data_IF_204098201226
#
_entry.id   IF_204098201226
#
_cell.length_a   1.000
_cell.length_b   1.000
_cell.length_c   1.000
_cell.angle_alpha   90.00
_cell.angle_beta   90.00
_cell.angle_gamma   90.00
#
_symmetry.space_group_name_H-M   'P 1'
#
loop_
_entity.id
_entity.type
_entity.pdbx_description
1 polymer ?
#
# COMPACT_ATOMS: atom_id res chain seq x y z
N UNK A 1 0.41 35.68 15.80
CA UNK A 1 1.03 35.00 16.52
C UNK A 1 2.09 34.20 16.20
N UNK A 2 2.87 34.27 17.15
CA UNK A 2 4.50 33.79 17.48
C UNK A 2 4.26 31.94 17.44
N UNK A 3 5.67 31.30 17.12
CA UNK A 3 5.77 29.60 16.79
C UNK A 3 5.29 29.04 18.02
N UNK A 4 6.27 29.62 19.30
CA UNK A 4 5.39 29.19 20.59
C UNK A 4 3.66 29.23 20.63
N UNK A 5 3.29 30.21 20.53
CA UNK A 5 2.19 30.01 20.94
C UNK A 5 0.93 29.14 20.33
N UNK A 6 1.63 29.06 18.86
CA UNK A 6 1.09 27.99 17.87
C UNK A 6 1.60 26.63 18.47
N UNK A 7 2.79 26.08 18.88
CA UNK A 7 2.60 24.84 19.38
C UNK A 7 2.25 24.69 21.10
N UNK A 8 2.17 25.65 21.56
CA UNK A 8 1.09 25.26 22.66
C UNK A 8 -0.11 25.42 22.23
N UNK A 9 -0.78 25.74 21.69
CA UNK A 9 -2.33 24.76 20.76
C UNK A 9 -1.72 23.88 20.21
N UNK A 10 -1.50 23.42 19.61
CA UNK A 10 -1.29 21.90 19.20
C UNK A 10 -0.77 20.76 20.45
N UNK A 11 -0.29 21.23 21.69
CA UNK A 11 -0.18 20.83 22.97
C UNK A 11 -1.96 20.91 23.56
N UNK A 12 -2.66 19.63 23.16
CA UNK A 12 -4.16 20.02 23.50
C UNK A 12 -4.16 20.02 24.94
N UNK A 13 -3.91 20.92 25.58
CA UNK A 13 -4.42 21.39 26.88
C UNK A 13 -6.19 21.53 27.37
N UNK A 14 -6.64 21.66 26.65
CA UNK A 14 -8.56 21.77 26.68
C UNK A 14 -9.02 20.65 26.51
N UNK A 15 -8.97 19.48 25.96
CA UNK A 15 -9.47 18.21 26.32
C UNK A 15 -8.51 17.58 27.62
N UNK A 16 -10.14 17.24 28.55
CA UNK A 16 -9.72 16.36 30.15
C UNK A 16 -9.75 15.08 29.09
N UNK A 17 -8.90 14.02 29.51
CA UNK A 17 -8.77 12.76 29.72
C UNK A 17 -9.98 12.11 30.67
N UNK A 18 -9.83 12.61 31.60
CA UNK A 18 -10.65 12.36 32.91
C UNK A 18 -12.16 12.26 32.73
N UNK A 19 -12.58 13.48 31.35
CA UNK A 19 -13.95 13.77 30.80
C UNK A 19 -14.17 12.74 29.43
N UNK A 20 -13.47 11.95 29.06
CA UNK A 20 -13.57 10.90 28.16
C UNK A 20 -13.77 9.32 28.81
N UNK A 21 -14.42 9.06 27.93
CA UNK A 21 -14.76 7.72 28.23
C UNK A 21 -14.15 6.34 27.64
N UNK A 22 -13.16 6.80 26.65
CA UNK A 22 -11.97 5.93 26.46
C UNK A 22 -10.60 6.93 25.75
N UNK A 23 -9.78 6.10 25.61
CA UNK A 23 -8.68 6.51 25.24
C UNK A 23 -9.09 7.31 23.61
N UNK A 24 -9.56 6.51 22.65
CA UNK A 24 -10.07 6.51 21.42
C UNK A 24 -11.38 7.80 21.59
N UNK A 25 -12.01 7.82 22.39
CA UNK A 25 -12.64 9.31 22.25
C UNK A 25 -12.13 10.78 22.59
N UNK A 26 -10.63 10.69 23.36
CA UNK A 26 -9.94 11.39 23.92
C UNK A 26 -9.24 11.96 22.65
N UNK A 27 -8.63 10.76 21.90
CA UNK A 27 -8.01 11.24 20.39
C UNK A 27 -8.87 11.74 19.68
N UNK A 28 -9.97 11.31 19.34
CA UNK A 28 -10.88 11.89 18.49
C UNK A 28 -11.30 13.54 18.93
N UNK A 29 -11.93 13.37 19.74
CA UNK A 29 -12.00 15.34 20.52
C UNK A 29 -10.12 16.14 20.45
N UNK A 30 -9.89 15.53 20.69
CA UNK A 30 -8.14 16.10 20.32
C UNK A 30 -8.13 16.56 19.02
N UNK A 31 -8.34 15.73 17.80
CA UNK A 31 -8.13 15.95 16.22
C UNK A 31 -8.92 16.80 16.15
N UNK A 32 -10.27 16.76 16.32
CA UNK A 32 -11.35 17.55 15.89
C UNK A 32 -11.03 19.13 16.08
N UNK A 33 -10.41 19.45 17.30
CA UNK A 33 -10.20 20.62 17.87
C UNK A 33 -8.85 20.99 17.14
N UNK A 34 -8.01 20.33 16.31
CA UNK A 34 -6.45 20.86 15.82
C UNK A 34 -7.36 20.87 14.52
N UNK A 35 -8.17 19.85 14.16
CA UNK A 35 -8.81 20.25 12.83
C UNK A 35 -9.76 22.01 13.16
N UNK A 36 -10.47 21.97 13.35
CA UNK A 36 -11.20 23.26 13.84
C UNK A 36 -9.96 24.53 13.94
N UNK A 37 -9.25 24.60 14.89
CA UNK A 37 -8.42 25.73 14.79
C UNK A 37 -7.29 25.40 13.44
N UNK A 38 -6.88 24.72 12.70
CA UNK A 38 -6.15 24.38 11.38
C UNK A 38 -7.40 25.63 10.63
N UNK A 39 -8.50 25.15 10.63
CA UNK A 39 -9.40 25.97 9.29
C UNK A 39 -9.66 27.34 9.77
N UNK A 40 -9.85 27.74 11.10
CA UNK A 40 -10.01 28.81 11.61
C UNK A 40 -9.04 30.18 11.26
N UNK A 41 -7.52 29.61 11.03
CA UNK A 41 -6.13 29.74 11.11
C UNK A 41 -5.34 29.99 10.40
N UNK A 42 -5.65 28.84 9.66
CA UNK A 42 -4.50 28.43 8.37
C UNK A 42 -4.13 29.90 7.78
N UNK A 43 -4.54 30.93 7.37
CA UNK A 43 -4.61 31.90 6.31
C UNK A 43 -3.97 33.07 7.01
N UNK A 44 -3.72 33.10 8.47
CA UNK A 44 -3.45 34.04 9.15
C UNK A 44 -1.48 34.05 9.42
N UNK A 45 -0.96 32.66 10.01
CA UNK A 45 0.31 32.21 10.00
C UNK A 45 0.35 31.42 9.10
N UNK A 46 1.45 31.19 7.66
CA UNK A 46 1.68 29.92 7.20
C UNK A 46 2.15 28.46 8.24
N UNK A 47 3.14 29.01 9.15
CA UNK A 47 3.52 28.31 9.90
C UNK A 47 2.58 27.19 10.46
N UNK A 48 1.23 27.21 10.52
CA UNK A 48 0.03 26.59 11.23
C UNK A 48 0.00 25.38 10.34
N UNK A 49 0.12 26.06 8.98
CA UNK A 49 0.05 24.26 7.94
C UNK A 49 0.79 23.04 8.49
N UNK A 50 2.35 23.97 8.83
CA UNK A 50 3.70 22.87 9.04
C UNK A 50 3.22 22.12 10.60
N UNK A 51 2.66 22.79 11.13
CA UNK A 51 2.31 22.60 12.70
C UNK A 51 0.97 21.49 12.75
N UNK A 52 0.59 21.25 11.99
CA UNK A 52 -0.98 20.68 11.84
C UNK A 52 -0.43 19.54 11.18
N UNK A 53 0.29 19.51 10.19
CA UNK A 53 0.99 18.26 9.51
C UNK A 53 1.88 17.24 10.61
N UNK A 54 2.58 18.18 11.11
CA UNK A 54 3.68 17.70 12.32
C UNK A 54 2.87 17.23 13.16
N UNK A 55 1.47 17.19 13.62
CA UNK A 55 0.59 16.75 14.40
C UNK A 55 0.24 15.25 13.77
N UNK A 56 -0.20 15.57 12.92
CA UNK A 56 -0.15 14.38 11.89
C UNK A 56 0.99 13.04 11.59
N UNK A 57 2.21 13.57 12.32
CA UNK A 57 3.36 13.20 11.78
C UNK A 57 3.36 13.05 10.29
N UNK A 58 3.20 13.56 9.52
CA UNK A 58 3.47 14.10 7.74
C UNK A 58 3.59 15.22 7.58
N UNK A 59 5.02 15.66 8.51
CA UNK A 59 5.28 16.79 8.03
C UNK A 59 6.35 17.28 6.73
N UNK A 60 6.95 15.60 6.78
CA UNK A 60 7.94 14.90 5.23
C UNK A 60 6.98 15.23 4.02
N UNK A 61 5.95 15.42 3.88
CA UNK A 61 5.06 15.68 2.93
C UNK A 61 5.28 17.26 2.10
N UNK A 62 5.27 18.16 3.70
CA UNK A 62 5.35 19.27 3.17
C UNK A 62 7.02 19.82 2.81
N UNK A 63 7.95 19.19 3.10
CA UNK A 63 9.41 19.25 2.80
C UNK A 63 9.26 19.13 1.09
N UNK A 64 8.71 18.58 0.28
CA UNK A 64 8.32 18.78 -0.97
C UNK A 64 7.78 19.80 -1.72
N UNK A 65 8.87 20.92 -2.55
CA UNK A 65 7.90 22.30 -2.72
C UNK A 65 6.95 22.37 -3.28
N UNK A 66 7.00 20.94 -4.59
CA UNK A 66 5.47 20.61 -5.47
C UNK A 66 4.39 20.77 -4.72
N UNK A 67 4.56 19.53 -3.73
CA UNK A 67 3.32 19.28 -2.64
C UNK A 67 2.89 20.66 -2.16
N UNK A 68 3.50 21.21 -1.24
CA UNK A 68 3.38 22.66 -0.36
C UNK A 68 2.25 23.74 -1.41
N UNK A 69 3.50 23.64 -2.93
CA UNK A 69 2.61 24.59 -3.61
C UNK A 69 0.83 24.07 -4.19
N UNK A 70 0.98 22.81 -3.90
CA UNK A 70 -0.50 22.16 -4.77
C UNK A 70 -1.55 22.63 -3.19
N UNK A 71 -1.01 22.33 -2.15
CA UNK A 71 -1.84 22.57 -0.84
C UNK A 71 -2.16 23.65 -0.74
N UNK A 72 -0.94 24.63 -1.45
CA UNK A 72 -1.74 26.22 -0.85
C UNK A 72 -3.05 26.63 -2.19
N UNK A 73 -2.90 26.26 -3.07
CA UNK A 73 -3.77 26.25 -4.37
C UNK A 73 -5.52 25.54 -3.50
N UNK A 74 -4.70 24.29 -3.47
CA UNK A 74 -6.34 23.12 -2.41
C UNK A 74 -6.90 24.50 -1.66
N UNK A 75 -6.12 25.36 -0.35
CA UNK A 75 -6.63 25.91 0.49
C UNK A 75 -7.34 26.92 0.20
N UNK A 76 -6.53 27.58 -1.01
CA UNK A 76 -7.18 29.02 -1.57
C UNK A 76 -8.25 28.75 -2.32
N UNK A 77 -8.56 27.72 -2.69
CA UNK A 77 -10.08 27.21 -3.37
C UNK A 77 -11.34 27.34 -2.18
N UNK A 78 -12.38 28.53 -2.33
CA UNK A 78 -13.22 28.08 -1.42
C UNK A 78 -14.23 26.77 -1.64
N UNK A 79 -14.59 26.27 -3.08
CA UNK A 79 -15.47 25.19 -3.39
C UNK A 79 -15.02 24.07 -2.45
N UNK A 80 -13.43 23.81 -2.39
CA UNK A 80 -12.90 22.90 -1.35
C UNK A 80 -13.51 23.24 -0.24
N UNK A 81 -13.04 24.33 0.40
CA UNK A 81 -13.11 24.75 1.83
C UNK A 81 -14.30 23.78 2.23
N UNK A 82 -15.45 24.75 1.14
CA UNK A 82 -16.98 24.68 1.49
C UNK A 82 -17.51 22.92 1.48
N UNK A 83 -16.64 22.42 1.09
CA UNK A 83 -17.08 20.65 0.71
C UNK A 83 -16.46 20.11 1.98
N UNK A 84 -15.14 20.42 2.49
CA UNK A 84 -14.41 20.19 3.78
C UNK A 84 -15.13 20.41 5.01
N UNK A 85 -15.83 21.79 5.19
CA UNK A 85 -16.96 22.01 6.33
C UNK A 85 -18.19 20.90 5.88
N UNK A 86 -18.63 21.27 4.55
CA UNK A 86 -19.80 20.13 4.50
C UNK A 86 -19.89 18.26 5.18
N UNK A 87 -18.87 18.13 4.86
CA UNK A 87 -18.48 16.66 4.85
C UNK A 87 -17.56 16.60 6.30
N UNK A 88 -17.42 17.25 6.98
CA UNK A 88 -16.70 17.42 8.56
C UNK A 88 -15.18 16.76 8.41
N UNK A 89 -14.36 17.09 6.86
CA UNK A 89 -13.19 16.38 7.05
C UNK A 89 -11.98 17.74 7.22
N UNK A 90 -11.27 17.07 7.92
CA UNK A 90 -9.60 17.83 8.77
C UNK A 90 -8.65 17.53 7.98
N UNK A 91 -7.69 17.82 8.96
CA UNK A 91 -6.26 17.98 8.66
C UNK A 91 -5.55 16.64 7.31
N UNK A 92 -6.16 15.72 8.72
CA UNK A 92 -6.30 14.14 7.70
C UNK A 92 -6.72 13.74 6.17
N UNK A 93 -8.02 14.28 5.86
CA UNK A 93 -8.40 14.09 4.71
C UNK A 93 -7.41 15.19 3.92
N UNK A 94 -6.26 16.24 3.90
CA UNK A 94 -5.64 17.04 3.25
C UNK A 94 -4.28 15.96 3.43
N UNK A 95 -3.96 15.46 4.35
CA UNK A 95 -2.67 14.93 4.19
C UNK A 95 -3.27 13.56 3.18
N UNK A 96 -4.10 13.22 2.70
CA UNK A 96 -4.34 11.53 2.36
C UNK A 96 -4.51 12.37 0.58
N UNK A 97 -4.77 13.64 -0.27
CA UNK A 97 -5.09 14.35 -1.01
C UNK A 97 -3.48 14.71 -1.39
N UNK A 98 -2.89 15.43 -1.20
CA UNK A 98 -1.17 15.37 -0.74
C UNK A 98 -0.28 14.10 -1.00
N UNK A 99 -0.85 13.18 -0.17
CA UNK A 99 -0.03 11.84 -0.50
C UNK A 99 -0.22 11.49 -2.02
N UNK A 100 -1.99 11.52 -2.19
CA UNK A 100 -2.20 10.75 -3.67
C UNK A 100 -1.58 11.79 -4.66
N UNK A 101 -1.11 13.05 -4.44
CA UNK A 101 -0.36 13.86 -5.52
C UNK A 101 0.82 12.96 -5.72
N UNK A 102 1.75 13.26 -4.37
CA UNK A 102 3.34 13.05 -4.40
C UNK A 102 2.70 11.90 -4.93
N UNK A 103 2.21 11.09 -4.84
CA UNK A 103 2.56 9.57 -5.78
C UNK A 103 1.87 9.02 -7.23
N UNK A 104 1.58 9.91 -7.82
CA UNK A 104 1.25 10.56 -8.99
C UNK A 104 2.20 11.35 -9.32
N UNK A 105 2.97 12.22 -9.07
CA UNK A 105 4.05 12.83 -9.77
C UNK A 105 4.99 11.79 -10.85
N UNK A 106 5.65 12.53 -11.91
CA UNK A 106 6.56 12.32 -12.78
C UNK A 106 8.02 11.16 -12.04
N UNK A 107 8.19 12.14 -11.13
CA UNK A 107 9.67 11.38 -10.50
C UNK A 107 9.13 9.42 -9.62
N UNK A 108 8.08 9.61 -9.17
CA UNK A 108 7.47 8.64 -8.57
C UNK A 108 7.03 7.56 -9.57
N UNK A 109 6.28 8.10 -10.21
CA UNK A 109 6.05 7.01 -12.02
C UNK A 109 7.09 6.18 -12.04
N UNK A 110 8.01 7.18 -12.63
CA UNK A 110 9.50 6.87 -12.90
C UNK A 110 10.25 5.97 -12.12
N UNK A 111 10.07 6.18 -10.90
CA UNK A 111 10.76 5.62 -10.16
C UNK A 111 10.22 4.17 -9.46
N UNK A 112 9.11 3.98 -10.02
CA UNK A 112 7.98 2.73 -10.02
C UNK A 112 8.06 1.90 -11.01
N UNK A 113 8.14 2.69 -12.38
CA UNK A 113 8.92 2.07 -13.68
C UNK A 113 10.28 1.61 -13.86
N UNK A 114 11.00 1.99 -13.06
CA UNK A 114 12.04 1.51 -12.79
C UNK A 114 12.93 0.50 -12.17
N UNK A 115 12.00 0.23 -11.14
CA UNK A 115 11.98 -0.68 -9.63
C UNK A 115 11.35 -1.92 -10.65
N UNK A 116 10.23 -2.08 -11.47
CA UNK A 116 9.88 -2.79 -11.98
C UNK A 116 10.91 -3.58 -13.33
N UNK A 117 11.26 -2.62 -14.03
CA UNK A 117 12.21 -3.02 -14.91
C UNK A 117 13.25 -3.41 -14.65
N UNK A 118 13.91 -2.99 -13.41
CA UNK A 118 15.24 -3.86 -12.74
C UNK A 118 14.73 -5.01 -11.97
N UNK A 119 13.71 -5.59 -11.79
CA UNK A 119 12.95 -6.82 -11.30
C UNK A 119 12.86 -8.00 -12.19
N UNK A 120 12.67 -7.50 -13.34
CA UNK A 120 12.28 -8.12 -14.85
C UNK A 120 13.59 -8.35 -15.13
N UNK A 121 14.59 -7.76 -15.02
CA UNK A 121 15.76 -7.89 -15.60
C UNK A 121 16.69 -9.13 -14.58
N UNK A 122 16.09 -8.89 -13.46
CA UNK A 122 16.89 -9.98 -12.41
C UNK A 122 16.00 -11.10 -12.66
N UNK A 123 14.98 -11.41 -13.12
CA UNK A 123 13.94 -12.54 -13.75
C UNK A 123 14.48 -13.06 -14.58
N UNK A 124 14.59 -12.54 -15.70
CA UNK A 124 15.63 -12.90 -16.79
C UNK A 124 17.13 -13.40 -16.66
N UNK A 125 17.66 -12.91 -16.10
CA UNK A 125 18.87 -13.09 -15.71
C UNK A 125 19.37 -14.58 -14.68
N UNK A 126 17.90 -14.68 -14.09
CA UNK A 126 18.35 -16.13 -13.46
C UNK A 126 17.50 -17.14 -14.10
N UNK A 127 16.28 -16.82 -15.05
CA UNK A 127 16.06 -17.84 -16.06
C UNK A 127 16.94 -18.34 -16.93
N UNK A 128 18.28 -17.41 -17.69
CA UNK A 128 18.88 -17.93 -18.50
C UNK A 128 20.29 -18.33 -17.89
N UNK A 129 20.51 -18.12 -16.40
CA UNK A 129 21.21 -19.00 -15.15
C UNK A 129 20.39 -20.63 -15.46
N UNK A 130 19.43 -20.49 -15.20
CA UNK A 130 18.71 -22.03 -15.32
C UNK A 130 18.73 -22.72 -16.43
N UNK A 131 18.39 -21.90 -18.00
CA UNK A 131 18.54 -22.58 -19.06
C UNK A 131 20.23 -22.84 -19.67
N UNK A 132 21.05 -21.85 -18.76
CA UNK A 132 22.46 -22.65 -19.20
C UNK A 132 22.81 -24.00 -17.68
N UNK A 133 22.34 -24.11 -16.70
CA UNK A 133 22.49 -25.20 -15.99
C UNK A 133 22.04 -26.56 -16.99
N UNK A 134 20.93 -26.18 -17.16
CA UNK A 134 20.29 -27.45 -17.73
C UNK A 134 21.20 -27.34 -19.22
N UNK A 135 21.25 -27.32 -19.67
CA UNK A 135 21.68 -27.05 -21.26
C UNK A 135 23.53 -27.89 -21.32
N UNK A 136 24.04 -27.18 -20.43
CA UNK A 136 25.94 -27.95 -19.69
C UNK A 136 25.86 -29.08 -18.95
N UNK A 137 24.56 -28.81 -18.04
CA UNK A 137 24.86 -30.64 -17.37
C UNK A 137 24.60 -31.82 -18.39
N UNK A 138 25.90 -32.82 -18.81
CA UNK A 138 25.77 -33.70 -19.51
C UNK A 138 24.66 -34.34 -19.71
N UNK A 139 24.90 -35.08 -18.20
CA UNK A 139 23.31 -36.04 -17.59
C UNK A 139 22.92 -34.87 -16.85
N UNK A 140 22.17 -34.17 -17.12
CA UNK A 140 20.61 -33.28 -16.72
C UNK A 140 18.91 -34.20 -16.72
N UNK A 141 19.18 -35.25 -17.29
CA UNK A 141 18.14 -36.59 -17.18
C UNK A 141 18.84 -37.11 -15.90
N UNK A 142 19.75 -37.87 -16.07
CA UNK A 142 19.99 -38.47 -14.38
C UNK A 142 19.89 -37.30 -13.20
N UNK A 143 20.19 -36.44 -13.34
CA UNK A 143 19.97 -35.63 -11.97
C UNK A 143 18.35 -35.25 -11.61
N UNK A 144 17.66 -34.67 -12.88
CA UNK A 144 16.29 -34.79 -12.16
C UNK A 144 15.55 -36.25 -12.02
N UNK A 145 16.10 -37.37 -12.94
CA UNK A 145 15.73 -38.71 -11.95
C UNK A 145 16.12 -38.66 -10.66
N UNK A 146 17.24 -38.41 -9.96
CA UNK A 146 17.86 -38.20 -8.80
C UNK A 146 17.22 -37.62 -7.73
N UNK A 147 16.76 -36.34 -8.24
CA UNK A 147 16.23 -35.24 -7.44
C UNK A 147 14.98 -36.00 -6.93
N UNK A 148 14.24 -36.29 -8.13
CA UNK A 148 12.83 -37.17 -7.52
C UNK A 148 12.62 -38.09 -6.87
N UNK A 149 13.83 -38.87 -7.01
CA UNK A 149 14.01 -40.16 -6.08
C UNK A 149 14.34 -39.56 -4.61
N UNK A 150 15.10 -38.77 -4.28
CA UNK A 150 15.45 -38.05 -3.24
C UNK A 150 13.85 -37.48 -2.29
N UNK A 151 13.05 -36.68 -3.12
CA UNK A 151 12.17 -36.22 -2.96
C UNK A 151 11.26 -37.34 -2.41
N UNK A 152 10.94 -38.10 -2.92
CA UNK A 152 10.12 -39.71 -2.55
C UNK A 152 10.68 -40.48 -1.50
N UNK A 153 12.17 -40.34 -1.39
CA UNK A 153 12.89 -40.85 -0.33
C UNK A 153 12.20 -39.78 1.02
N UNK A 154 12.54 -38.61 0.94
CA UNK A 154 11.87 -37.77 2.02
C UNK A 154 10.89 -38.07 2.50
N UNK A 155 9.69 -37.73 1.97
CA UNK A 155 7.86 -37.97 1.81
C UNK A 155 8.13 -39.44 2.64
N UNK A 156 8.75 -40.52 2.01
CA UNK A 156 8.44 -42.17 2.71
C UNK A 156 9.33 -42.11 4.31
N UNK A 157 9.98 -41.53 4.21
CA UNK A 157 10.94 -41.12 6.18
C UNK A 157 9.34 -40.24 6.57
N UNK A 158 9.31 -39.26 5.98
CA UNK A 158 8.45 -38.51 6.53
C UNK A 158 7.20 -39.09 7.63
N UNK A 159 6.66 -40.17 6.46
CA UNK A 159 5.28 -40.85 6.60
C UNK A 159 5.44 -42.05 7.81
N UNK A 160 7.12 -42.85 7.85
CA UNK A 160 7.21 -43.69 8.74
C UNK A 160 7.35 -43.05 10.01
N UNK A 161 7.92 -41.71 9.99
CA UNK A 161 8.44 -40.74 11.49
C UNK A 161 6.70 -40.59 11.52
N UNK A 162 5.69 -40.19 10.76
CA UNK A 162 4.50 -39.68 11.34
C UNK A 162 3.98 -41.04 11.95
N UNK A 163 4.13 -42.04 11.11
CA UNK A 163 3.25 -43.64 11.25
C UNK A 163 3.64 -43.91 12.74
N UNK A 164 4.97 -43.93 13.23
CA UNK A 164 5.41 -44.35 14.57
C UNK A 164 4.64 -43.57 15.90
N UNK A 165 4.37 -42.10 15.73
CA UNK A 165 3.48 -41.20 16.63
C UNK A 165 1.98 -41.59 16.75
N UNK A 166 1.78 -42.03 15.08
CA UNK A 166 -0.21 -42.24 15.57
C UNK A 166 -0.42 -43.36 15.86
N UNK A 167 0.17 -44.60 16.18
CA UNK A 167 0.20 -45.95 16.58
C UNK A 167 -1.49 -46.39 17.26
N UNK A 168 -1.79 -45.35 17.72
CA UNK A 168 -2.81 -45.36 18.62
C UNK A 168 -4.21 -45.03 17.90
N UNK A 169 -3.99 -44.42 17.13
CA UNK A 169 -5.37 -43.89 16.24
C UNK A 169 -5.62 -43.97 14.87
N UNK A 170 -6.18 -45.43 14.45
CA UNK A 170 -6.51 -46.02 12.94
C UNK A 170 -6.82 -45.42 11.97
N UNK A 171 -7.79 -44.48 12.40
CA UNK A 171 -8.46 -43.30 11.63
C UNK A 171 -7.17 -41.99 11.09
N UNK A 172 -6.96 -41.84 12.03
CA UNK A 172 -5.58 -40.42 11.51
C UNK A 172 -4.72 -41.03 11.34
N UNK A 173 -4.55 -42.44 11.08
CA UNK A 173 -3.09 -43.18 10.20
C UNK A 173 -3.45 -43.37 9.12
N UNK A 174 -5.06 -43.54 8.88
CA UNK A 174 -5.10 -43.73 7.51
C UNK A 174 -5.86 -42.65 6.47
N UNK A 175 -5.97 -41.38 7.48
CA UNK A 175 -6.08 -40.02 6.56
C UNK A 175 -4.93 -39.42 6.49
N UNK A 176 -3.41 -40.00 7.29
CA UNK A 176 -1.92 -39.40 7.03
C UNK A 176 -1.91 -40.55 5.23
N UNK A 177 -1.91 -41.91 5.73
CA UNK A 177 -1.75 -42.75 4.36
C UNK A 177 -2.32 -41.77 3.19
N UNK A 178 -3.04 -41.43 3.15
CA UNK A 178 -4.16 -40.98 2.10
C UNK A 178 -3.47 -39.59 1.06
N UNK A 179 -3.02 -38.57 2.68
CA UNK A 179 -2.65 -37.43 2.69
C UNK A 179 -1.02 -37.49 2.13
N UNK A 180 -0.62 -38.50 2.28
CA UNK A 180 0.90 -38.53 1.93
C UNK A 180 1.13 -39.44 0.58
N UNK A 181 0.52 -40.57 0.56
CA UNK A 181 0.29 -40.88 -0.62
C UNK A 181 -0.06 -40.78 -2.02
N UNK A 182 -1.40 -40.13 -1.72
CA UNK A 182 -2.14 -39.95 -3.52
C UNK A 182 -2.20 -38.46 -3.06
N UNK A 183 -0.92 -37.72 -2.65
CA UNK A 183 -0.98 -36.15 -2.93
C UNK A 183 -0.35 -35.86 -4.12
N UNK A 184 -1.10 -35.72 -4.95
CA UNK A 184 -0.66 -34.46 -6.15
C UNK A 184 1.03 -33.73 -6.32
N UNK A 185 0.83 -32.85 -4.96
CA UNK A 185 1.36 -31.72 -4.51
C UNK A 185 2.88 -32.41 -4.70
N UNK A 186 3.27 -33.78 -4.21
CA UNK A 186 4.64 -34.57 -3.71
C UNK A 186 5.20 -34.69 -5.23
N UNK A 187 3.96 -35.39 -6.58
CA UNK A 187 4.32 -35.36 -7.95
C UNK A 187 4.65 -34.21 -8.72
N UNK A 188 4.72 -33.06 -8.04
CA UNK A 188 4.73 -31.68 -8.54
C UNK A 188 6.08 -31.14 -7.63
N UNK A 189 6.12 -31.00 -6.32
CA UNK A 189 7.45 -31.26 -6.24
C UNK A 189 8.69 -32.03 -6.07
N UNK A 190 7.88 -33.48 -6.81
CA UNK A 190 9.12 -33.60 -7.29
C UNK A 190 9.70 -33.53 -8.58
N UNK A 191 9.09 -32.63 -9.34
CA UNK A 191 9.94 -32.37 -10.42
C UNK A 191 10.12 -30.84 -10.58
N UNK A 192 11.41 -31.07 -10.71
CA UNK A 192 12.22 -30.19 -10.69
C UNK A 192 12.30 -28.47 -11.99
N UNK A 193 11.44 -28.81 -12.87
CA UNK A 193 10.96 -27.73 -13.90
C UNK A 193 9.79 -26.96 -13.14
N UNK A 194 8.93 -27.93 -13.11
CA UNK A 194 7.75 -27.40 -11.65
C UNK A 194 8.13 -26.29 -10.84
N UNK A 195 9.17 -27.12 -9.96
CA UNK A 195 9.41 -25.93 -8.83
C UNK A 195 10.14 -24.97 -9.33
N UNK A 196 11.26 -25.18 -10.24
CA UNK A 196 11.44 -23.65 -10.87
C UNK A 196 10.66 -22.78 -11.34
N UNK A 197 9.67 -23.13 -12.19
CA UNK A 197 8.24 -22.43 -12.75
C UNK A 197 7.67 -22.11 -11.81
N UNK A 198 7.59 -22.37 -10.61
CA UNK A 198 7.04 -21.50 -9.29
C UNK A 198 7.86 -20.64 -8.21
N UNK A 199 9.06 -21.02 -8.52
CA UNK A 199 10.07 -19.72 -8.06
C UNK A 199 10.03 -18.65 -8.65
N UNK A 200 10.41 -18.57 -9.99
CA UNK A 200 9.78 -17.75 -11.66
C UNK A 200 8.73 -17.08 -11.13
N UNK A 201 8.06 -18.29 -11.27
CA UNK A 201 6.14 -17.12 -10.60
C UNK A 201 6.24 -16.49 -9.50
N UNK A 202 6.83 -16.80 -8.36
CA UNK A 202 6.67 -16.14 -6.72
C UNK A 202 7.56 -14.82 -6.87
N UNK A 203 8.54 -14.94 -7.72
CA UNK A 203 9.37 -13.97 -7.66
C UNK A 203 8.41 -12.84 -8.75
N UNK A 204 7.64 -13.05 -9.66
CA UNK A 204 7.16 -12.14 -10.36
C UNK A 204 5.71 -11.93 -9.50
N UNK A 205 5.05 -12.81 -8.78
CA UNK A 205 4.02 -12.33 -7.92
C UNK A 205 3.90 -10.81 -7.41
N UNK A 206 5.06 -10.63 -6.78
CA UNK A 206 5.12 -9.32 -6.07
C UNK A 206 4.59 -8.01 -7.05
N UNK A 207 5.31 -8.34 -8.48
CA UNK A 207 5.39 -7.07 -9.19
C UNK A 207 3.69 -7.04 -10.13
N UNK A 208 3.50 -8.01 -9.97
CA UNK A 208 2.18 -8.17 -10.56
C UNK A 208 1.04 -7.69 -9.87
N UNK A 209 1.10 -8.18 -8.21
CA UNK A 209 0.43 -7.91 -7.34
C UNK A 209 0.31 -6.38 -6.73
N UNK A 210 1.75 -5.61 -6.85
CA UNK A 210 1.74 -4.67 -6.36
C UNK A 210 1.85 -3.58 -7.73
N UNK A 211 1.27 -4.07 -9.20
CA UNK A 211 1.27 -2.74 -10.11
C UNK A 211 0.60 -1.92 -9.85
N UNK A 212 1.35 -0.99 -9.78
CA UNK A 212 0.38 0.26 -9.46
C UNK A 212 0.41 1.45 -10.78
N UNK A 213 0.26 1.04 -11.75
CA UNK A 213 0.14 1.72 -13.38
C UNK A 213 0.08 0.95 -14.17
N UNK A 214 -1.29 1.19 -14.74
CA UNK A 214 -1.74 0.75 -16.06
C UNK A 214 -0.78 1.27 -17.28
N UNK A 215 -0.40 -0.07 -18.06
CA UNK A 215 0.03 -0.10 -19.22
C UNK A 215 -0.44 0.96 -20.01
N UNK A 216 0.03 1.78 -21.08
CA UNK A 216 -0.54 1.88 -22.11
C UNK A 216 -1.17 3.25 -22.14
N UNK A 217 -1.66 3.69 -20.27
CA UNK A 217 -2.75 4.19 -20.23
C UNK A 217 -2.10 6.07 -20.67
N UNK A 218 -3.54 6.77 -21.07
CA UNK A 218 -3.17 8.18 -21.26
C UNK A 218 -3.49 9.17 -20.02
N UNK A 219 -2.79 9.79 -19.71
CA UNK A 219 -2.95 10.73 -18.48
C UNK A 219 -2.38 9.83 -17.32
N UNK A 220 -1.60 9.27 -17.31
CA UNK A 220 -1.07 8.57 -16.11
C UNK A 220 -0.77 8.91 -14.87
N UNK A 221 -0.58 10.10 -14.49
CA UNK A 221 -0.54 11.18 -13.77
C UNK A 221 -1.80 11.54 -13.14
N UNK A 222 -2.77 11.65 -13.62
CA UNK A 222 -4.27 12.21 -13.29
C UNK A 222 -4.77 10.85 -12.85
N UNK A 223 -4.52 9.53 -13.57
CA UNK A 223 -5.66 8.89 -13.06
C UNK A 223 -4.75 7.97 -12.08
N UNK A 224 -3.64 7.66 -12.15
CA UNK A 224 -3.21 7.48 -10.61
C UNK A 224 -3.52 8.22 -9.36
N UNK A 225 -3.35 9.55 -9.44
CA UNK A 225 -4.23 10.40 -8.21
C UNK A 225 -5.54 10.14 -8.10
N UNK A 226 -6.32 9.74 -9.22
CA UNK A 226 -7.81 9.77 -8.78
C UNK A 226 -7.96 8.34 -8.45
N UNK A 227 -6.88 6.99 -8.72
CA UNK A 227 -7.56 5.94 -8.01
C UNK A 227 -6.80 6.50 -6.81
N UNK A 228 -5.70 6.57 -6.39
CA UNK A 228 -4.96 6.31 -4.84
C UNK A 228 -6.00 7.66 -4.49
N UNK A 229 -6.68 8.48 -4.44
CA UNK A 229 -7.39 9.01 -3.97
C UNK A 229 -8.28 8.51 -3.63
N UNK A 230 -8.94 7.58 -4.27
CA UNK A 230 -10.43 7.13 -3.97
C UNK A 230 -10.39 5.80 -2.80
N UNK A 231 -8.83 5.06 -3.28
CA UNK A 231 -8.74 3.99 -2.39
C UNK A 231 -8.33 4.56 -1.47
N UNK A 232 -7.66 5.51 -1.14
CA UNK A 232 -7.10 6.14 0.61
C UNK A 232 -8.32 6.63 1.04
N UNK A 233 -9.38 7.25 0.66
CA UNK A 233 -10.33 7.94 0.98
C UNK A 233 -11.49 6.43 1.57
N UNK A 234 -11.60 5.55 0.56
CA UNK A 234 -12.17 4.17 0.75
C UNK A 234 -11.36 2.96 2.14
N UNK A 235 -9.74 3.54 2.38
CA UNK A 235 -9.27 2.57 2.94
C UNK A 235 -9.15 3.21 4.74
N UNK A 236 -9.26 5.01 4.37
CA UNK A 236 -8.73 5.33 5.91
C UNK A 236 -9.95 6.16 6.50
N UNK A 237 -10.79 6.39 5.70
CA UNK A 237 -12.00 7.42 6.38
C UNK A 237 -13.55 6.32 6.09
N UNK A 238 -13.95 7.00 7.14
CA UNK A 238 -15.66 6.29 6.95
C UNK A 238 -16.78 7.24 5.95
N UNK A 239 -15.87 8.18 5.49
CA UNK A 239 -16.26 8.78 4.45
C UNK A 239 -16.25 9.01 2.73
N UNK A 240 -16.76 8.56 1.86
CA UNK A 240 -16.96 8.15 0.45
C UNK A 240 -16.31 9.61 0.07
N UNK A 241 -15.06 9.80 -0.92
CA UNK A 241 -14.89 11.25 -1.42
C UNK A 241 -16.22 11.00 -2.81
N UNK A 242 -16.73 12.19 -2.75
CA UNK A 242 -17.66 12.61 -4.01
C UNK A 242 -16.68 12.86 -5.01
N UNK A 243 -17.32 12.22 -6.22
CA UNK A 243 -16.46 12.65 -7.79
C UNK A 243 -16.99 13.78 -8.21
N UNK A 244 -17.39 14.63 -7.77
CA UNK A 244 -17.53 16.17 -8.29
C UNK A 244 -16.19 16.78 -7.45
N UNK A 245 -16.33 16.25 -6.04
CA UNK A 245 -14.91 16.61 -5.55
C UNK A 245 -13.68 16.44 -5.99
N UNK A 246 -13.46 15.13 -6.03
CA UNK A 246 -12.54 14.41 -7.32
C UNK A 246 -12.12 15.24 -8.32
N UNK A 247 -13.30 15.68 -9.28
CA UNK A 247 -13.05 16.70 -10.38
C UNK A 247 -12.37 18.14 -10.33
N UNK A 248 -13.38 18.59 -8.72
CA UNK A 248 -12.31 19.53 -8.69
C UNK A 248 -11.18 19.50 -8.57
N UNK A 249 -10.61 18.78 -7.45
CA UNK A 249 -9.12 18.59 -7.20
C UNK A 249 -8.50 17.97 -8.61
N UNK A 250 -8.65 17.63 -9.72
CA UNK A 250 -8.28 17.56 -10.49
C UNK A 250 -7.85 18.97 -11.56
N UNK A 251 -9.37 19.56 -11.32
CA UNK A 251 -9.31 20.80 -11.72
C UNK A 251 -8.30 21.88 -11.32
N UNK A 252 -7.87 21.98 -9.93
CA UNK A 252 -6.82 22.71 -9.45
C UNK A 252 -5.74 22.03 -9.51
N UNK A 253 -5.21 20.46 -9.53
CA UNK A 253 -3.74 20.24 -9.55
C UNK A 253 -3.29 20.39 -10.94
N UNK A 254 -4.41 19.78 -11.79
CA UNK A 254 -4.08 19.32 -13.39
C UNK A 254 -3.88 20.38 -13.98
N UNK A 255 -4.76 21.52 -13.62
CA UNK A 255 -5.62 22.22 -14.80
C UNK A 255 -6.48 21.65 -16.03
N UNK A 256 -7.13 20.43 -15.50
CA UNK A 256 -8.01 19.81 -16.26
C UNK A 256 -9.40 19.48 -16.17
N UNK A 257 -10.50 19.54 -16.80
CA UNK A 257 -11.60 19.17 -16.68
C UNK A 257 -11.85 17.97 -16.81
N UNK A 258 -12.53 17.14 -16.09
CA UNK A 258 -12.95 15.39 -15.95
C UNK A 258 -14.01 15.60 -15.02
N UNK A 259 -15.57 15.27 -16.00
CA UNK A 259 -16.45 15.10 -16.05
C UNK A 259 -17.04 13.83 -14.36
N UNK A 260 -17.65 13.48 -13.78
CA UNK A 260 -17.66 12.35 -13.08
C UNK A 260 -18.17 11.23 -13.77
N UNK A 261 -18.59 11.21 -14.85
CA UNK A 261 -18.48 9.81 -15.92
C UNK A 261 -16.84 9.43 -16.07
N UNK A 262 -16.34 10.06 -16.39
CA UNK A 262 -15.06 9.90 -16.81
C UNK A 262 -13.82 9.85 -15.26
N UNK A 263 -14.50 10.22 -14.15
CA UNK A 263 -13.92 9.76 -12.69
C UNK A 263 -14.30 8.68 -12.82
N UNK A 264 -15.27 8.50 -12.29
CA UNK A 264 -15.99 6.75 -12.37
C UNK A 264 -15.63 6.32 -13.45
N UNK A 265 -15.11 6.29 -14.31
CA UNK A 265 -14.21 5.10 -15.67
C UNK A 265 -13.18 5.17 -14.94
N UNK A 266 -12.66 6.24 -14.36
CA UNK A 266 -11.25 5.92 -13.85
C UNK A 266 -10.85 4.94 -12.93
N UNK A 267 -11.76 4.73 -12.26
CA UNK A 267 -11.95 4.28 -10.77
C UNK A 267 -12.31 2.75 -11.13
N UNK A 268 -13.97 2.56 -11.88
CA UNK A 268 -14.01 0.90 -12.92
C UNK A 268 -12.99 0.64 -13.18
N UNK A 269 -12.32 1.43 -14.56
CA UNK A 269 -11.59 0.65 -15.27
C UNK A 269 -10.05 0.06 -14.84
N UNK A 270 -10.09 0.01 -13.52
CA UNK A 270 -8.51 -0.25 -12.65
C UNK A 270 -8.56 -1.54 -13.09
N UNK A 271 -8.31 -1.72 -14.26
CA UNK A 271 -7.88 -3.24 -14.67
C UNK A 271 -6.14 -3.28 -14.87
N UNK A 272 -5.32 -2.91 -13.17
CA UNK A 272 -4.49 -2.87 -12.91
C UNK A 272 -4.36 -4.51 -11.71
N UNK A 273 -5.04 -4.87 -11.47
CA UNK A 273 -5.88 -6.51 -11.11
C UNK A 273 -6.85 -6.34 -9.83
N UNK A 274 -7.73 -6.27 -10.27
CA UNK A 274 -9.06 -6.46 -9.50
C UNK A 274 -9.41 -5.98 -8.03
N UNK A 275 -8.44 -5.55 -7.22
CA UNK A 275 -8.54 -5.53 -5.72
C UNK A 275 -8.38 -3.87 -5.45
N UNK A 276 -9.84 -3.20 -5.18
CA UNK A 276 -9.48 -1.92 -4.17
C UNK A 276 -8.25 -2.56 -3.30
N UNK A 277 -7.48 -0.98 -3.57
CA UNK A 277 -6.12 -1.11 -3.34
C UNK A 277 -6.52 -0.45 -1.76
N UNK A 278 -6.29 -1.55 -1.18
CA UNK A 278 -6.24 -1.20 0.57
C UNK A 278 -4.84 -0.30 1.00
N UNK A 279 -5.55 0.82 1.45
CA UNK A 279 -3.98 1.59 2.43
C UNK A 279 -4.08 1.17 3.94
N UNK A 280 -2.90 1.74 4.39
CA UNK A 280 -2.79 1.40 6.02
C UNK A 280 -1.74 2.63 6.03
N UNK A 281 -2.44 3.69 7.63
CA UNK A 281 -1.01 4.09 8.03
C UNK A 281 -0.26 3.44 8.70
N UNK A 282 1.17 3.85 8.15
CA UNK A 282 2.37 3.20 8.57
C UNK A 282 3.40 4.02 9.78
N UNK A 283 3.55 3.94 10.96
CA UNK A 283 4.33 4.67 11.79
C UNK A 283 5.43 4.12 11.56
N UNK A 284 6.40 4.81 11.49
CA UNK A 284 8.02 4.75 11.72
C UNK A 284 8.88 5.22 12.90
N UNK A 285 8.97 4.40 13.78
CA UNK A 285 9.88 5.17 14.96
C UNK A 285 11.92 4.97 14.75
N UNK A 286 11.96 6.60 14.40
CA UNK A 286 13.19 6.21 14.22
C UNK A 286 13.86 6.44 16.42
N UNK A 287 14.43 5.68 16.48
CA UNK A 287 14.63 5.47 17.81
C UNK A 287 15.97 6.21 18.14
N UNK A 288 16.77 6.32 17.15
CA UNK A 288 18.14 7.53 17.49
C UNK A 288 17.42 8.84 17.64
N UNK A 289 16.60 9.55 17.06
CA UNK A 289 16.19 10.81 17.19
C UNK A 289 15.07 11.15 17.66
N UNK A 290 13.98 9.85 18.34
CA UNK A 290 12.80 9.89 18.53
C UNK A 290 11.72 10.71 18.05
N UNK A 291 11.74 10.25 16.49
CA UNK A 291 10.96 11.25 15.87
C UNK A 291 10.10 9.97 15.39
N UNK A 292 8.85 10.26 15.34
CA UNK A 292 7.54 9.17 14.91
C UNK A 292 7.22 10.02 13.43
N UNK A 293 7.41 9.54 12.51
CA UNK A 293 6.60 9.51 11.23
C UNK A 293 5.90 8.89 10.63
N UNK A 294 4.62 9.08 9.86
CA UNK A 294 3.53 8.78 9.23
C UNK A 294 3.86 8.52 7.95
N UNK A 295 3.79 7.77 7.25
CA UNK A 295 3.36 6.95 5.80
C UNK A 295 2.21 6.32 5.55
N UNK A 296 1.53 6.83 4.62
CA UNK A 296 0.38 6.31 3.96
C UNK A 296 0.81 5.24 3.01
N UNK A 297 0.84 3.70 3.00
CA UNK A 297 1.34 2.66 2.11
C UNK A 297 0.41 2.02 1.47
N UNK A 298 0.38 1.22 0.59
CA UNK A 298 -0.01 -0.04 0.10
C UNK A 298 -0.10 -0.81 1.21
N UNK A 299 -1.51 -1.97 1.47
CA UNK A 299 -1.21 -2.64 1.73
C UNK A 299 -1.28 -3.55 0.98
N UNK A 300 0.28 -4.56 1.47
CA UNK A 300 0.19 -5.62 0.42
C UNK A 300 -0.25 -7.37 1.09
N UNK A 301 -0.01 -7.24 2.30
CA UNK A 301 -0.75 -8.53 3.22
C UNK A 301 -2.64 -8.75 2.57
N UNK A 302 -2.93 -7.98 2.00
CA UNK A 302 -4.44 -8.35 1.85
C UNK A 302 -4.47 -9.44 0.66
N UNK A 303 -4.84 -10.70 1.10
CA UNK A 303 -5.02 -11.74 0.02
C UNK A 303 -6.48 -11.38 0.16
N UNK A 304 -7.10 -11.70 -0.91
CA UNK A 304 -8.82 -12.07 -1.23
C UNK A 304 -8.81 -13.60 -1.47
#
# INVERSE_FOLDING_TARGET
MNSEEIAELFKLDDVDFDQCGSAEEYELKLLKQADNFFFDNYFKNEEILFFAFDFYYSIKLLENNENLKILKNILKNNKILEYFKENNFGIMELVLIITAFDKSTDYYIFTIKNQEKNQDKKIQEIYKKYINFINSTEDTYDFRIWYKNQIELLTSNLFLGLRARLIKNEDQMKICENITLNNKSIENISDLEYIFSKYIQDLSYPMISQKELKENEKNKKENKFIRDLDNMFNSLTNNRISYNFISELVSIIYNKQMNESQIKKVIYDGSISTSITQYKKKYIHDRDHNIIAMEIIRDNDFHI
#
